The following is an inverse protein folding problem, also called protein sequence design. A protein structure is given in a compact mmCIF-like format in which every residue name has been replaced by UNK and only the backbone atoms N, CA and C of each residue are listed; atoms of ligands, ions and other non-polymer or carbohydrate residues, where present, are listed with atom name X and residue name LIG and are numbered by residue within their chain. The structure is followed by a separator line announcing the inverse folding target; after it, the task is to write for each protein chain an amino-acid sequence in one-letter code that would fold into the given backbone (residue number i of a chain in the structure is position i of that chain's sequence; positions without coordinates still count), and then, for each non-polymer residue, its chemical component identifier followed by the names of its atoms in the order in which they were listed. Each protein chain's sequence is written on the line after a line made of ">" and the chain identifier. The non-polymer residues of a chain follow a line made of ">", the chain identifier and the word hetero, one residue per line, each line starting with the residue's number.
data_IF_941315528293
#
_entry.id   IF_941315528293
#
_cell.length_a   1.000
_cell.length_b   1.000
_cell.length_c   1.000
_cell.angle_alpha   90.00
_cell.angle_beta   90.00
_cell.angle_gamma   90.00
#
_symmetry.space_group_name_H-M   'P 1'
#
loop_
_entity.id
_entity.type
_entity.pdbx_description
1 polymer ?
#
# COMPACT_ATOMS: atom_id res chain seq x y z
N UNK A 1 -15.78 -64.36 -5.93
CA UNK A 1 -15.33 -64.00 -4.74
C UNK A 1 -15.54 -62.07 -4.76
N UNK A 2 -16.22 -61.47 -3.58
CA UNK A 2 -15.97 -61.67 -2.14
C UNK A 2 -14.84 -60.55 -2.41
N UNK A 3 -14.75 -59.23 -2.40
CA UNK A 3 -15.16 -58.29 -0.79
C UNK A 3 -15.10 -56.95 -1.58
N UNK A 4 -16.09 -56.02 -1.35
CA UNK A 4 -16.60 -55.32 0.09
C UNK A 4 -15.78 -55.18 0.74
N UNK A 5 -16.36 -53.43 1.23
CA UNK A 5 -16.35 -52.40 2.19
C UNK A 5 -14.52 -51.67 1.86
N UNK A 6 -15.32 -50.26 1.46
CA UNK A 6 -15.44 -49.13 2.05
C UNK A 6 -14.57 -48.74 3.45
N UNK A 7 -13.93 -47.47 2.91
CA UNK A 7 -13.61 -46.53 4.15
C UNK A 7 -12.85 -45.58 3.61
N UNK A 8 -14.49 -43.92 3.24
CA UNK A 8 -14.23 -43.65 4.11
C UNK A 8 -13.28 -42.33 3.98
N UNK A 9 -13.58 -40.64 4.24
CA UNK A 9 -12.99 -39.83 4.30
C UNK A 9 -11.95 -38.88 3.25
N UNK A 10 -12.12 -38.65 2.01
CA UNK A 10 -11.71 -37.47 1.52
C UNK A 10 -13.09 -36.13 1.43
N UNK A 11 -13.58 -36.33 2.47
CA UNK A 11 -14.14 -35.02 2.60
C UNK A 11 -13.11 -34.32 2.41
N UNK A 12 -13.00 -33.70 1.22
CA UNK A 12 -11.95 -32.42 0.84
C UNK A 12 -13.20 -31.43 0.88
N UNK A 13 -12.96 -30.59 2.51
CA UNK A 13 -13.69 -29.30 3.04
C UNK A 13 -13.33 -28.46 1.43
N UNK A 14 -14.65 -28.54 1.39
CA UNK A 14 -14.64 -27.06 0.96
C UNK A 14 -14.67 -26.10 1.89
N UNK A 15 -13.24 -25.32 2.37
CA UNK A 15 -13.70 -24.35 2.92
C UNK A 15 -13.86 -23.46 1.61
N UNK A 16 -14.57 -22.58 1.65
CA UNK A 16 -14.33 -21.25 1.00
C UNK A 16 -13.04 -20.82 1.32
N UNK A 17 -12.37 -21.15 0.08
CA UNK A 17 -11.58 -19.92 0.30
C UNK A 17 -12.11 -19.05 0.08
N UNK A 18 -12.42 -18.19 0.92
CA UNK A 18 -12.77 -16.86 0.71
C UNK A 18 -11.22 -16.08 0.55
N UNK A 19 -11.17 -15.89 -0.82
CA UNK A 19 -10.70 -15.40 -1.61
C UNK A 19 -11.78 -14.09 -1.22
N UNK A 20 -11.26 -13.37 -0.27
CA UNK A 20 -12.11 -12.28 -0.17
C UNK A 20 -11.97 -11.31 -1.22
N UNK A 21 -12.21 -11.23 -2.19
CA UNK A 21 -12.26 -10.67 -3.68
C UNK A 21 -11.90 -9.30 -3.52
N UNK A 22 -10.36 -8.84 -3.11
CA UNK A 22 -10.23 -7.70 -3.07
C UNK A 22 -11.42 -6.58 -3.57
N UNK A 23 -12.19 -5.71 -3.11
CA UNK A 23 -13.49 -5.27 -3.35
C UNK A 23 -12.60 -3.71 -4.16
N UNK A 24 -12.65 -4.26 -5.58
CA UNK A 24 -12.61 -3.15 -6.38
C UNK A 24 -12.94 -2.16 -6.64
N UNK A 25 -13.93 -1.50 -6.28
CA UNK A 25 -15.14 -0.72 -5.60
C UNK A 25 -14.07 0.07 -4.91
N UNK A 26 -14.11 -0.04 -3.82
CA UNK A 26 -13.06 0.72 -2.93
C UNK A 26 -11.21 0.82 -3.23
N UNK A 27 -10.70 -0.17 -4.47
CA UNK A 27 -9.57 0.57 -5.36
C UNK A 27 -9.59 1.35 -6.04
N UNK A 28 -11.18 1.57 -6.79
CA UNK A 28 -11.00 2.74 -7.72
C UNK A 28 -11.42 3.80 -7.64
N UNK A 29 -12.09 3.86 -5.96
CA UNK A 29 -12.46 5.10 -5.14
C UNK A 29 -11.05 5.63 -4.64
N UNK A 30 -9.75 4.80 -4.13
CA UNK A 30 -9.19 5.34 -3.68
C UNK A 30 -8.11 4.92 -4.06
N UNK A 31 -7.96 5.25 -5.59
CA UNK A 31 -6.96 5.15 -6.60
C UNK A 31 -6.49 6.73 -6.78
N UNK A 32 -5.05 6.83 -7.40
CA UNK A 32 -5.04 7.86 -7.56
C UNK A 32 -3.20 8.08 -6.97
N UNK A 33 -2.76 9.33 -6.94
CA UNK A 33 -1.44 10.08 -6.69
C UNK A 33 -1.72 10.09 -5.21
N UNK A 34 -0.47 9.89 -4.40
CA UNK A 34 -0.46 10.74 -3.08
C UNK A 34 1.19 10.90 -2.65
N UNK A 35 0.93 11.96 -1.67
CA UNK A 35 1.82 12.30 -1.21
C UNK A 35 1.73 11.62 0.46
N UNK A 36 3.41 10.78 1.31
CA UNK A 36 3.77 10.59 2.53
C UNK A 36 4.25 11.64 3.38
N UNK A 37 3.35 12.50 3.56
CA UNK A 37 4.04 13.28 4.47
C UNK A 37 4.02 13.34 6.53
N UNK A 38 5.17 13.92 7.02
CA UNK A 38 4.47 13.74 8.70
C UNK A 38 3.30 14.98 8.88
N UNK A 39 2.53 14.81 9.34
CA UNK A 39 1.78 15.66 10.16
C UNK A 39 1.88 16.95 10.17
N UNK A 40 1.18 17.54 9.41
CA UNK A 40 1.55 18.95 9.28
C UNK A 40 2.08 19.65 8.43
N UNK A 41 2.78 18.39 8.06
CA UNK A 41 4.08 19.07 6.97
C UNK A 41 3.04 19.10 5.43
N UNK A 42 4.33 20.02 4.32
CA UNK A 42 3.72 20.45 2.91
C UNK A 42 4.63 19.44 2.24
N UNK A 43 3.78 19.20 1.27
CA UNK A 43 4.76 18.35 0.16
C UNK A 43 5.65 19.13 -0.74
N UNK A 44 6.74 18.86 -1.21
CA UNK A 44 8.11 19.21 -1.68
C UNK A 44 8.36 18.62 -2.82
N UNK A 45 9.01 19.08 -4.34
CA UNK A 45 9.04 17.87 -4.75
C UNK A 45 10.40 16.88 -5.07
N UNK A 46 10.56 16.70 -3.55
CA UNK A 46 11.11 15.34 -3.15
C UNK A 46 10.71 14.62 -2.11
N UNK A 47 9.13 15.02 -1.96
CA UNK A 47 7.96 14.21 -1.22
C UNK A 47 8.02 12.70 -1.80
N UNK A 48 8.07 11.74 -0.65
CA UNK A 48 7.55 10.33 -0.85
C UNK A 48 6.28 10.46 -1.81
N UNK A 49 5.86 9.88 -2.81
CA UNK A 49 5.15 9.46 -3.67
C UNK A 49 4.54 8.30 -4.19
N UNK A 50 3.38 7.75 -3.80
CA UNK A 50 2.58 6.95 -4.24
C UNK A 50 1.46 7.19 -5.59
N UNK A 51 2.05 6.34 -6.38
CA UNK A 51 0.85 6.19 -7.59
C UNK A 51 0.39 4.66 -7.18
N UNK A 52 -0.93 4.95 -7.24
CA UNK A 52 -2.20 3.99 -6.35
C UNK A 52 -2.90 3.07 -7.85
N UNK A 53 -2.79 2.19 -8.63
CA UNK A 53 -3.49 2.20 -9.56
C UNK A 53 -4.64 1.03 -9.40
N UNK A 54 -5.88 0.99 -9.74
CA UNK A 54 -6.90 0.41 -9.54
C UNK A 54 -7.24 -1.14 -9.86
N UNK A 55 -6.00 -1.65 -10.25
CA UNK A 55 -5.78 -3.02 -10.50
C UNK A 55 -4.99 -3.47 -9.03
N UNK A 56 -4.80 -2.40 -8.38
CA UNK A 56 -4.43 -3.18 -6.68
C UNK A 56 -2.96 -2.82 -6.72
N UNK A 57 -2.22 -2.60 -7.96
CA UNK A 57 -0.66 -2.29 -7.80
C UNK A 57 0.02 -1.07 -7.40
N UNK A 58 1.24 -0.50 -7.47
CA UNK A 58 1.49 0.34 -7.26
C UNK A 58 2.83 0.63 -7.68
N UNK A 59 3.58 2.31 -7.37
CA UNK A 59 4.75 2.91 -7.49
C UNK A 59 4.95 3.72 -6.28
N UNK A 60 5.85 3.08 -5.59
CA UNK A 60 6.30 4.43 -4.68
C UNK A 60 7.81 5.03 -4.80
N UNK A 61 7.97 6.22 -5.29
CA UNK A 61 9.10 6.82 -5.21
C UNK A 61 9.41 7.62 -4.23
N UNK A 62 10.60 7.26 -3.37
CA UNK A 62 11.29 7.91 -2.59
C UNK A 62 12.82 8.43 -2.73
N UNK A 63 13.17 9.62 -2.17
CA UNK A 63 14.44 9.67 -2.05
C UNK A 63 15.23 9.64 -0.77
N UNK A 64 16.44 8.71 -1.35
CA UNK A 64 17.43 8.70 -0.04
C UNK A 64 17.90 9.32 0.69
N UNK A 65 17.68 9.20 1.71
CA UNK A 65 18.15 10.74 2.31
C UNK A 65 19.74 9.86 3.13
N UNK A 66 21.08 10.90 2.60
CA UNK A 66 22.44 10.83 3.12
C UNK A 66 21.92 10.96 4.36
N UNK A 67 23.92 10.23 5.00
CA UNK A 67 23.81 10.45 6.72
C UNK A 67 24.57 11.47 6.94
N UNK A 68 24.44 12.51 6.45
CA UNK A 68 24.27 14.09 7.02
C UNK A 68 22.86 14.58 6.58
N UNK A 69 21.70 13.47 6.24
CA UNK A 69 20.66 14.36 5.67
C UNK A 69 20.16 14.83 5.29
N UNK A 70 21.40 14.81 3.75
CA UNK A 70 20.84 15.68 2.35
C UNK A 70 20.35 14.49 1.58
N UNK A 71 18.79 14.80 0.85
CA UNK A 71 18.30 13.95 0.46
C UNK A 71 18.57 13.83 -1.27
N UNK A 72 19.66 13.01 -1.89
CA UNK A 72 19.63 12.52 -2.83
C UNK A 72 18.47 13.16 -4.20
N UNK A 73 19.60 13.52 -5.05
CA UNK A 73 18.84 14.31 -6.62
C UNK A 73 18.02 13.10 -6.76
N UNK A 74 18.77 11.56 -7.08
CA UNK A 74 17.95 11.28 -7.94
C UNK A 74 17.13 10.44 -7.04
N UNK A 75 16.01 9.90 -7.73
CA UNK A 75 14.47 9.03 -7.01
C UNK A 75 14.75 7.87 -7.13
N UNK A 76 14.53 7.05 -6.41
CA UNK A 76 14.33 5.32 -6.25
C UNK A 76 13.20 5.25 -6.01
N UNK A 77 12.32 4.20 -7.38
CA UNK A 77 11.11 3.33 -7.86
C UNK A 77 11.14 1.89 -7.06
N UNK A 78 9.78 1.63 -6.57
CA UNK A 78 9.52 0.63 -5.40
C UNK A 78 8.55 0.00 -6.22
N UNK A 79 8.31 -0.81 -6.64
CA UNK A 79 6.90 -1.30 -6.93
C UNK A 79 6.15 -2.10 -5.89
N UNK A 80 4.79 -2.04 -6.16
CA UNK A 80 4.40 -2.62 -4.56
C UNK A 80 3.39 -3.04 -4.90
N UNK A 81 2.22 -3.53 -4.36
CA UNK A 81 0.97 -3.77 -4.06
C UNK A 81 0.11 -2.96 -3.12
N UNK A 82 -1.22 -2.65 -3.31
CA UNK A 82 -2.06 -2.28 -2.11
C UNK A 82 -3.59 -3.29 -2.47
N UNK A 83 -3.87 -2.90 -0.99
CA UNK A 83 -5.26 -3.03 -1.08
C UNK A 83 -6.28 -2.02 0.12
N UNK A 84 -7.16 -2.14 -0.24
CA UNK A 84 -8.29 -0.97 0.20
C UNK A 84 -9.52 -1.52 0.53
N UNK A 85 -10.28 -0.74 1.67
CA UNK A 85 -11.92 -1.33 2.32
C UNK A 85 -12.27 0.13 2.71
N UNK A 86 -13.42 0.38 3.42
CA UNK A 86 -14.35 1.02 3.44
C UNK A 86 -13.00 2.05 4.60
N UNK A 87 -12.70 3.11 4.13
CA UNK A 87 -11.75 4.19 5.01
C UNK A 87 -10.62 3.71 5.35
N UNK A 88 -9.87 2.42 4.37
CA UNK A 88 -8.82 2.40 5.18
C UNK A 88 -8.44 1.80 3.86
N UNK A 89 -6.94 2.01 3.50
CA UNK A 89 -5.80 1.17 2.45
C UNK A 89 -4.45 0.84 3.66
N UNK A 90 -4.53 -0.39 2.59
CA UNK A 90 -3.21 -0.86 3.08
C UNK A 90 -1.92 -1.17 2.40
N UNK A 91 -0.89 -1.22 2.35
CA UNK A 91 0.51 -0.56 0.93
C UNK A 91 1.45 -2.08 1.47
N UNK A 92 1.71 -2.35 0.11
CA UNK A 92 2.78 -3.20 0.49
C UNK A 92 3.72 -3.58 -0.59
N UNK A 93 5.13 -2.34 -0.08
CA UNK A 93 6.11 -1.86 -0.87
C UNK A 93 7.26 -2.40 -0.22
N UNK A 94 8.61 -2.89 -0.81
CA UNK A 94 10.09 -3.57 -0.02
C UNK A 94 10.97 -2.55 -0.45
N UNK A 95 11.55 -1.59 0.21
CA UNK A 95 12.51 -0.71 0.27
C UNK A 95 13.74 -1.71 -0.38
N UNK A 96 14.22 -1.08 -1.19
CA UNK A 96 15.69 -1.52 -1.49
C UNK A 96 16.42 -1.04 -0.24
N UNK A 97 17.29 -2.20 0.20
CA UNK A 97 18.50 -2.20 1.37
C UNK A 97 17.72 -1.86 2.86
N UNK A 98 16.80 -2.90 3.01
CA UNK A 98 16.11 -3.09 4.59
C UNK A 98 17.24 -2.90 5.91
N UNK A 99 18.17 -2.85 5.96
CA UNK A 99 19.26 -2.26 6.90
C UNK A 99 19.93 -0.90 6.58
N UNK A 100 19.07 0.00 5.32
CA UNK A 100 19.24 1.51 5.50
C UNK A 100 18.19 2.81 5.65
N UNK A 101 18.57 3.26 7.30
CA UNK A 101 18.45 4.35 7.62
C UNK A 101 16.74 4.94 7.29
N UNK A 102 16.11 3.88 6.97
CA UNK A 102 14.43 4.15 7.29
C UNK A 102 13.93 3.24 8.27
N UNK A 103 14.68 3.80 9.81
CA UNK A 103 14.17 2.50 10.68
C UNK A 103 13.28 2.77 11.08
N UNK A 104 12.01 1.75 11.43
CA UNK A 104 10.58 1.76 11.86
C UNK A 104 9.84 0.82 10.72
N UNK A 105 9.14 -0.17 11.57
CA UNK A 105 7.98 -0.76 10.31
C UNK A 105 7.51 0.25 9.89
N UNK A 106 7.35 -0.31 8.34
CA UNK A 106 7.16 0.39 7.44
C UNK A 106 5.38 0.21 7.96
N UNK A 107 4.78 1.75 7.85
CA UNK A 107 3.69 1.97 8.49
C UNK A 107 2.20 1.55 6.71
N UNK A 108 2.09 0.70 7.19
CA UNK A 108 1.44 -0.48 6.20
C UNK A 108 -0.08 0.05 5.92
N UNK A 109 -0.60 0.64 7.54
CA UNK A 109 -2.19 0.56 7.49
C UNK A 109 -2.45 1.88 7.46
N UNK A 110 -3.67 2.54 6.26
CA UNK A 110 -3.71 3.94 6.64
C UNK A 110 -5.56 3.81 6.95
N UNK A 111 -5.98 5.05 8.04
CA UNK A 111 -7.22 5.20 8.15
C UNK A 111 -7.69 6.46 8.09
N UNK A 112 -8.77 6.75 7.11
CA UNK A 112 -9.39 7.97 7.00
C UNK A 112 -9.71 8.65 7.74
N UNK A 113 -9.58 9.43 8.26
CA UNK A 113 -10.14 10.64 8.65
C UNK A 113 -9.56 12.10 8.42
N UNK A 114 -11.19 13.13 8.81
CA UNK A 114 -11.06 14.41 8.91
C UNK A 114 -10.79 14.93 6.97
N UNK A 115 -10.76 13.56 6.16
CA UNK A 115 -10.72 13.18 4.18
C UNK A 115 -9.17 13.14 4.55
N UNK A 116 -8.08 12.53 5.11
CA UNK A 116 -7.01 12.51 4.79
C UNK A 116 -6.81 11.27 5.06
N UNK A 117 -6.04 10.21 5.20
CA UNK A 117 -5.35 8.79 5.12
C UNK A 117 -4.85 9.05 5.99
N UNK A 118 -4.61 8.70 7.57
CA UNK A 118 -3.65 8.94 8.65
C UNK A 118 -2.88 7.39 9.03
N UNK A 119 -1.55 7.42 9.40
CA UNK A 119 -0.88 6.45 10.38
C UNK A 119 -0.04 6.99 11.13
N UNK A 120 0.12 6.85 12.29
CA UNK A 120 1.12 7.12 13.09
C UNK A 120 2.22 8.28 12.52
N UNK A 121 2.02 9.62 12.87
CA UNK A 121 3.00 10.69 12.60
C UNK A 121 3.08 10.95 10.93
N UNK A 122 2.13 10.27 10.16
CA UNK A 122 2.22 10.44 8.71
C UNK A 122 0.43 10.46 8.49
N UNK A 123 0.48 11.14 6.81
CA UNK A 123 -0.53 11.14 6.44
C UNK A 123 -0.19 10.67 4.92
N UNK A 124 -1.49 10.05 4.44
CA UNK A 124 -1.30 10.20 2.79
C UNK A 124 -2.22 10.95 2.28
N UNK A 125 -1.78 11.92 1.84
CA UNK A 125 -2.68 13.53 1.24
C UNK A 125 -2.68 13.02 -0.47
N UNK A 126 -3.55 13.08 -0.49
CA UNK A 126 -4.17 12.50 -2.22
C UNK A 126 -3.97 14.36 -2.92
N UNK A 127 -2.79 13.55 -4.03
CA UNK A 127 -2.25 14.91 -5.10
C UNK A 127 -3.76 14.85 -5.77
N UNK A 128 -4.38 16.58 -6.03
CA UNK A 128 -5.62 16.45 -7.39
C UNK A 128 -4.63 17.25 -8.00
N UNK A 129 -4.93 16.48 -8.96
CA UNK A 129 -4.43 17.38 -10.43
C UNK A 129 -5.38 18.72 -10.75
N UNK A 130 -4.43 19.65 -10.62
CA UNK A 130 -5.14 20.81 -10.93
C UNK A 130 -5.75 20.53 -12.48
N UNK A 131 -7.14 20.37 -12.90
CA UNK A 131 -7.34 20.29 -14.25
C UNK A 131 -6.88 21.27 -14.74
N UNK A 132 -6.14 21.12 -15.80
CA UNK A 132 -6.17 22.04 -17.27
C UNK A 132 -7.29 22.35 -17.67
N UNK A 133 -7.26 23.85 -17.41
CA UNK A 133 -8.86 24.66 -17.81
C UNK A 133 -8.40 25.25 -19.07
#
# INVERSE_FOLDING_TARGET
>A
MKNLIKLASVLFLLLPVFSMAQDKTFLKKYAGTYNMLAAGQKATPISDKYVLTPDGKGTWTMYEVSADGTPSKKPTKVLGTWTASEGVINLSFSPPGADGGHGGEMLNEFKLADGVFKAEGVVLKKVVAKAKK
#
